data_IF_319609436525
#
_entry.id   IF_319609436525
#
_cell.length_a   1.000
_cell.length_b   1.000
_cell.length_c   1.000
_cell.angle_alpha   90.00
_cell.angle_beta   90.00
_cell.angle_gamma   90.00
#
_symmetry.space_group_name_H-M   'P 1'
#
loop_
_entity.id
_entity.type
_entity.pdbx_description
1 polymer ?
#
# COMPACT_ATOMS: atom_id res chain seq x y z
N UNK A 1 5.60 -14.70 -5.95
CA UNK A 1 5.98 -16.14 -5.19
C UNK A 1 4.59 -16.29 -5.09
N UNK A 2 4.03 -17.03 -5.25
CA UNK A 2 2.71 -18.04 -4.81
C UNK A 2 2.79 -17.79 -3.15
N UNK A 3 1.95 -17.43 -2.50
CA UNK A 3 1.58 -17.51 -0.47
C UNK A 3 0.06 -18.27 -0.65
N UNK A 4 0.46 -19.29 0.29
CA UNK A 4 -1.01 -20.16 0.34
C UNK A 4 -1.93 -19.17 1.17
N UNK A 5 -3.08 -18.99 0.78
CA UNK A 5 -4.27 -17.92 1.25
C UNK A 5 -4.68 -19.48 3.31
N UNK A 6 -4.86 -18.80 3.94
CA UNK A 6 -5.76 -19.53 5.01
C UNK A 6 -7.03 -20.02 4.65
N UNK A 7 -7.43 -21.52 4.45
CA UNK A 7 -8.90 -21.81 4.06
C UNK A 7 -9.40 -22.76 5.04
N UNK A 8 -10.88 -22.54 5.22
CA UNK A 8 -11.65 -22.84 6.68
C UNK A 8 -13.04 -23.25 5.44
N UNK A 9 -13.27 -24.67 5.67
CA UNK A 9 -15.02 -25.17 5.43
C UNK A 9 -15.66 -24.61 6.65
N UNK A 10 -16.95 -24.04 5.85
CA UNK A 10 -17.98 -23.13 6.54
C UNK A 10 -19.47 -24.82 6.44
N UNK A 11 -18.42 -25.67 5.89
CA UNK A 11 -19.79 -26.83 5.81
C UNK A 11 -20.80 -27.17 4.26
N UNK A 12 -21.40 -27.56 3.62
CA UNK A 12 -22.54 -27.53 2.61
C UNK A 12 -21.21 -27.33 0.97
N UNK A 13 -19.96 -27.88 1.45
CA UNK A 13 -19.38 -27.20 0.13
C UNK A 13 -18.76 -25.83 -0.03
N UNK A 14 -18.88 -25.00 1.09
CA UNK A 14 -18.54 -23.49 1.10
C UNK A 14 -17.28 -23.94 2.21
N UNK A 15 -16.40 -22.91 1.11
CA UNK A 15 -14.78 -22.92 1.69
C UNK A 15 -15.08 -21.36 1.53
N UNK A 16 -13.85 -20.91 2.92
CA UNK A 16 -13.94 -19.39 3.27
C UNK A 16 -11.97 -19.07 2.83
N UNK A 17 -11.45 -18.49 2.23
CA UNK A 17 -10.42 -18.05 1.56
C UNK A 17 -9.83 -17.09 2.42
N UNK A 18 -8.75 -16.54 3.18
CA UNK A 18 -8.42 -15.36 3.90
C UNK A 18 -6.74 -15.65 3.31
N UNK A 19 -6.23 -14.35 3.16
CA UNK A 19 -4.88 -14.11 2.99
C UNK A 19 -5.22 -12.31 3.18
N UNK A 20 -3.53 -12.04 3.67
CA UNK A 20 -2.99 -10.81 4.24
C UNK A 20 -2.29 -10.34 2.73
N UNK A 21 -2.34 -9.33 1.88
CA UNK A 21 -1.52 -8.76 1.02
C UNK A 21 -0.26 -8.59 1.80
N UNK A 22 0.60 -8.37 1.74
CA UNK A 22 2.17 -7.92 2.11
C UNK A 22 2.71 -6.62 1.37
N UNK A 23 2.15 -6.39 0.10
CA UNK A 23 2.33 -5.85 -0.44
C UNK A 23 1.04 -4.52 -1.15
N UNK A 24 1.23 -3.24 -1.72
CA UNK A 24 0.36 -2.76 -2.49
C UNK A 24 0.61 -2.65 -3.82
N UNK A 25 -0.58 -2.72 -4.65
CA UNK A 25 -0.50 -2.96 -6.40
C UNK A 25 -1.33 -3.64 -6.90
N UNK A 26 -1.49 -4.45 -7.95
CA UNK A 26 -1.90 -5.58 -8.61
C UNK A 26 -1.85 -7.08 -7.83
N UNK A 27 -2.64 -7.62 -7.73
CA UNK A 27 -2.69 -9.18 -6.92
C UNK A 27 -3.80 -10.01 -7.72
N UNK A 28 -2.82 -11.06 -8.28
CA UNK A 28 -3.59 -12.32 -8.63
C UNK A 28 -4.17 -13.32 -7.83
N UNK A 29 -5.05 -13.73 -7.91
CA UNK A 29 -5.18 -14.90 -6.62
C UNK A 29 -6.00 -16.22 -7.16
N UNK A 30 -5.24 -17.15 -7.48
CA UNK A 30 -5.69 -18.20 -8.21
C UNK A 30 -6.54 -18.58 -6.81
N UNK A 31 -7.90 -19.52 -7.43
CA UNK A 31 -8.82 -20.81 -6.80
C UNK A 31 -8.98 -21.61 -8.01
N UNK A 32 -8.44 -22.89 -7.12
CA UNK A 32 -8.48 -24.14 -7.99
C UNK A 32 -9.16 -25.25 -7.41
N UNK A 33 -9.84 -25.83 -8.05
CA UNK A 33 -10.46 -27.23 -7.45
C UNK A 33 -9.91 -28.50 -7.89
N UNK A 34 -9.19 -29.36 -7.67
CA UNK A 34 -9.11 -30.36 -8.33
C UNK A 34 -7.96 -30.33 -9.37
N UNK A 35 -6.92 -29.49 -9.29
CA UNK A 35 -6.07 -28.49 -10.13
C UNK A 35 -6.76 -27.54 -11.10
N UNK A 36 -8.36 -28.04 -11.38
CA UNK A 36 -8.79 -26.98 -12.33
C UNK A 36 -9.21 -25.63 -11.37
N UNK A 37 -9.30 -24.14 -12.40
CA UNK A 37 -9.62 -22.99 -11.86
C UNK A 37 -11.23 -23.29 -11.77
N UNK A 38 -11.56 -22.66 -10.46
CA UNK A 38 -13.08 -22.69 -10.54
C UNK A 38 -14.08 -21.62 -11.03
N UNK A 39 -15.04 -21.19 -11.43
CA UNK A 39 -15.71 -20.36 -12.40
C UNK A 39 -15.18 -19.06 -11.58
N UNK A 40 -14.90 -18.02 -12.45
CA UNK A 40 -14.27 -16.17 -12.08
C UNK A 40 -12.69 -16.90 -11.25
N UNK A 41 -12.14 -17.61 -11.59
CA UNK A 41 -10.47 -17.50 -11.44
C UNK A 41 -9.63 -17.67 -12.69
N UNK A 42 -8.73 -16.93 -12.81
CA UNK A 42 -8.31 -16.17 -11.42
C UNK A 42 -9.05 -14.54 -10.90
N UNK A 43 -9.12 -14.04 -9.73
CA UNK A 43 -9.35 -13.37 -9.19
C UNK A 43 -8.73 -11.69 -9.20
N UNK A 44 -8.24 -10.73 -10.01
CA UNK A 44 -7.24 -9.81 -10.03
C UNK A 44 -7.72 -8.71 -9.15
N UNK A 45 -7.35 -8.25 -8.35
CA UNK A 45 -7.89 -7.18 -7.08
C UNK A 45 -6.43 -6.40 -6.95
N UNK A 46 -6.83 -4.67 -7.12
CA UNK A 46 -5.70 -3.58 -6.84
C UNK A 46 -5.74 -3.45 -4.93
N UNK A 47 -4.66 -4.04 -4.68
CA UNK A 47 -4.77 -3.71 -3.13
C UNK A 47 -3.75 -2.08 -3.14
N UNK A 48 -4.69 -1.21 -2.41
CA UNK A 48 -4.55 0.07 -2.41
C UNK A 48 -3.22 0.26 -1.00
N UNK A 49 -2.84 1.40 -0.86
CA UNK A 49 -1.36 2.08 -0.29
C UNK A 49 -2.57 2.34 1.15
N UNK A 50 -2.05 2.39 2.53
CA UNK A 50 -2.65 2.22 3.60
C UNK A 50 -2.23 3.87 3.71
N UNK A 51 -1.82 4.55 2.80
CA UNK A 51 -1.31 5.74 2.92
C UNK A 51 -1.54 6.95 1.56
N UNK A 52 -1.93 8.24 1.65
CA UNK A 52 -2.72 9.13 0.97
C UNK A 52 -1.62 9.99 0.73
N UNK A 53 -0.44 9.88 -0.29
CA UNK A 53 0.26 11.18 -0.54
C UNK A 53 -0.11 12.65 -0.58
N UNK A 54 -0.93 12.66 -1.32
CA UNK A 54 -1.70 13.60 -1.75
C UNK A 54 -2.17 14.97 -0.50
N UNK A 55 -2.68 14.07 0.81
CA UNK A 55 -2.95 14.60 2.33
C UNK A 55 -1.40 14.97 2.99
N UNK A 56 -0.17 14.96 2.17
CA UNK A 56 0.69 15.62 3.04
C UNK A 56 0.60 16.49 2.46
N UNK A 57 1.40 17.35 3.30
CA UNK A 57 1.56 19.28 3.24
C UNK A 57 3.12 19.60 3.96
N UNK A 58 3.49 20.46 2.78
CA UNK A 58 5.17 20.43 3.34
C UNK A 58 5.59 22.12 3.02
N UNK A 59 5.67 23.27 4.66
CA UNK A 59 6.10 24.12 4.46
C UNK A 59 6.78 24.59 5.41
N UNK A 60 7.56 25.73 5.53
CA UNK A 60 8.67 26.90 6.15
C UNK A 60 9.75 27.53 4.66
N UNK A 61 10.64 28.47 5.22
CA UNK A 61 11.45 28.79 4.49
C UNK A 61 12.40 27.95 4.16
N UNK A 62 12.54 26.61 4.29
CA UNK A 62 13.42 25.43 3.36
C UNK A 62 13.01 25.06 2.25
N UNK A 63 12.07 25.65 1.38
CA UNK A 63 11.27 24.91 0.20
C UNK A 63 11.29 26.37 -0.89
N UNK A 64 11.53 27.16 -0.27
CA UNK A 64 11.56 28.89 -0.82
C UNK A 64 12.64 29.14 -1.85
N UNK A 65 12.46 29.43 -2.70
CA UNK A 65 13.64 30.17 -3.70
C UNK A 65 14.78 31.03 -3.17
N UNK A 66 15.80 31.27 -3.36
CA UNK A 66 16.64 31.82 -2.66
C UNK A 66 16.91 31.89 -1.26
N UNK A 67 17.04 30.64 -1.08
CA UNK A 67 17.90 30.35 0.53
C UNK A 67 19.41 31.05 0.58
N UNK A 68 19.70 31.73 1.69
CA UNK A 68 21.05 31.90 1.01
C UNK A 68 21.60 30.68 2.06
N UNK A 69 22.84 30.56 0.92
CA UNK A 69 24.11 29.08 1.54
C UNK A 69 24.17 29.51 2.66
N UNK A 70 24.58 30.41 3.83
CA UNK A 70 25.28 30.45 4.64
C UNK A 70 24.57 30.73 5.48
N UNK A 71 23.05 30.14 5.55
CA UNK A 71 22.07 30.36 6.86
C UNK A 71 21.11 29.24 7.19
N UNK A 72 20.68 28.65 8.43
CA UNK A 72 19.78 27.79 8.36
C UNK A 72 18.56 27.55 8.24
N UNK A 73 18.36 26.94 7.39
CA UNK A 73 17.05 26.84 7.19
C UNK A 73 16.28 25.37 7.40
N UNK A 74 14.92 25.76 7.28
CA UNK A 74 13.94 24.23 7.60
C UNK A 74 12.86 24.46 7.52
N UNK A 75 12.08 23.03 7.09
CA UNK A 75 10.83 22.92 6.60
C UNK A 75 10.11 22.14 7.58
N UNK A 76 8.84 21.97 7.31
CA UNK A 76 8.05 20.83 8.34
C UNK A 76 7.23 20.08 7.38
N UNK A 77 6.78 18.86 7.70
CA UNK A 77 6.22 17.85 6.94
C UNK A 77 5.69 17.14 7.83
N UNK A 78 4.13 17.30 6.94
CA UNK A 78 2.78 17.42 8.08
C UNK A 78 1.76 15.80 7.64
N UNK A 79 2.15 14.79 8.05
CA UNK A 79 1.52 13.23 7.74
C UNK A 79 0.43 13.21 8.35
N UNK A 80 -0.04 14.25 9.18
CA UNK A 80 -1.65 13.83 9.81
C UNK A 80 -2.93 13.31 9.06
N UNK A 81 -2.86 14.10 8.11
CA UNK A 81 -3.91 13.27 7.12
C UNK A 81 -3.87 12.42 6.23
N UNK A 82 -2.36 11.67 6.05
CA UNK A 82 -1.98 11.25 4.80
C UNK A 82 -1.64 9.77 5.21
N UNK A 83 -1.80 9.15 6.13
CA UNK A 83 -1.82 7.96 6.95
C UNK A 83 -0.74 7.44 7.43
N UNK A 84 -0.03 6.02 8.23
CA UNK A 84 0.81 5.37 8.44
C UNK A 84 2.37 5.09 7.83
N UNK A 85 3.01 6.11 7.13
CA UNK A 85 3.97 5.75 6.06
C UNK A 85 5.10 7.07 6.96
N UNK A 86 6.59 6.37 6.45
CA UNK A 86 7.57 7.57 6.73
C UNK A 86 8.32 7.99 5.35
N UNK A 87 7.54 9.56 5.44
CA UNK A 87 8.30 10.15 3.94
C UNK A 87 9.82 10.33 3.98
N UNK A 88 9.97 9.80 2.93
CA UNK A 88 11.69 10.25 2.13
C UNK A 88 11.85 11.38 2.00
N UNK A 89 13.24 11.85 2.56
CA UNK A 89 13.45 13.36 2.39
C UNK A 89 15.05 13.52 1.46
N UNK A 90 15.10 14.03 0.31
CA UNK A 90 16.18 14.18 -0.46
C UNK A 90 16.57 15.74 -0.59
N UNK A 91 17.82 16.38 -0.08
CA UNK A 91 18.34 17.28 -0.53
C UNK A 91 19.27 17.01 -1.42
N UNK A 92 18.75 18.20 -2.35
CA UNK A 92 20.27 17.94 -3.37
C UNK A 92 21.03 19.33 -3.70
#
# INVERSE_FOLDING_TARGET
RRKPANIRSRGEGVYVAEFTPQAEGPHRIDINWNGQPTPQSPFNIQVLPHFEPNKVIVDGPGIRNGIPASLETHFRIDTRDAGFEQPDVLIK
#
